data_IF_644741171212
#
_entry.id   IF_644741171212
#
_cell.length_a   1.000
_cell.length_b   1.000
_cell.length_c   1.000
_cell.angle_alpha   90.00
_cell.angle_beta   90.00
_cell.angle_gamma   90.00
#
_symmetry.space_group_name_H-M   'P 1'
#
loop_
_entity.id
_entity.type
_entity.pdbx_description
1 polymer ?
#
# COMPACT_ATOMS: atom_id res chain seq x y z
N UNK A 1 -24.26 15.56 -3.70
CA UNK A 1 -22.83 14.99 -3.06
C UNK A 1 -22.30 15.23 -4.71
N UNK A 2 -20.76 15.71 -4.45
CA UNK A 2 -19.98 15.77 -5.45
C UNK A 2 -19.84 14.47 -6.27
N UNK A 3 -19.78 14.50 -7.40
CA UNK A 3 -18.84 13.08 -7.98
C UNK A 3 -18.15 12.48 -7.77
N UNK A 4 -16.88 13.00 -7.32
CA UNK A 4 -16.23 12.44 -6.48
C UNK A 4 -16.37 11.74 -4.81
N UNK A 5 -17.32 12.33 -3.89
CA UNK A 5 -18.10 12.17 -2.88
C UNK A 5 -18.64 10.32 -3.60
N UNK A 6 -19.44 10.88 -4.51
CA UNK A 6 -20.15 9.59 -4.55
C UNK A 6 -19.44 8.64 -5.00
N UNK A 7 -18.29 8.71 -6.06
CA UNK A 7 -16.96 7.52 -6.18
C UNK A 7 -16.76 7.20 -5.01
N UNK A 8 -16.17 8.08 -3.41
CA UNK A 8 -15.79 7.39 -2.37
C UNK A 8 -16.61 6.72 -1.58
N UNK A 9 -17.90 7.04 -1.98
CA UNK A 9 -18.75 6.24 -1.15
C UNK A 9 -19.14 4.28 -1.35
N UNK A 10 -19.32 4.97 -3.04
CA UNK A 10 -19.05 3.44 -3.92
C UNK A 10 -17.99 2.55 -3.68
N UNK A 11 -16.88 3.21 -3.48
CA UNK A 11 -15.90 2.38 -3.08
C UNK A 11 -15.25 2.01 -1.97
N UNK A 12 -15.83 2.69 -0.85
CA UNK A 12 -15.94 2.61 0.47
C UNK A 12 -14.94 1.10 1.14
N UNK A 13 -16.00 0.13 0.47
CA UNK A 13 -15.88 -1.20 0.83
C UNK A 13 -14.91 -1.46 0.34
N UNK A 14 -14.11 -1.83 -0.72
CA UNK A 14 -12.97 -1.76 -1.52
C UNK A 14 -12.02 -1.50 -0.90
N UNK A 15 -12.09 0.04 -1.21
CA UNK A 15 -10.82 0.74 0.02
C UNK A 15 -10.74 0.19 1.17
N UNK A 16 -11.72 -0.12 1.73
CA UNK A 16 -11.09 -0.92 3.40
C UNK A 16 -10.23 -1.97 3.54
N UNK A 17 -11.19 -3.23 2.57
CA UNK A 17 -10.45 -4.42 2.40
C UNK A 17 -8.94 -4.25 1.57
N UNK A 18 -8.68 -3.38 0.90
CA UNK A 18 -6.89 -3.25 0.65
C UNK A 18 -5.91 -2.61 1.83
N UNK A 19 -6.69 -1.67 2.48
CA UNK A 19 -6.27 -1.09 3.65
C UNK A 19 -5.74 -3.03 4.47
N UNK A 20 -7.31 -3.46 5.01
CA UNK A 20 -6.98 -4.61 5.70
C UNK A 20 -5.73 -5.42 4.90
N UNK A 21 -5.81 -5.78 3.45
CA UNK A 21 -4.68 -6.28 2.94
C UNK A 21 -3.24 -5.76 3.24
N UNK A 22 -3.14 -4.59 3.41
CA UNK A 22 -2.12 -3.53 3.64
C UNK A 22 -1.26 -4.35 5.30
N UNK A 23 -2.27 -3.69 5.97
CA UNK A 23 -2.08 -4.35 7.40
C UNK A 23 -1.79 -5.48 7.89
N UNK A 24 -2.10 -6.49 6.86
CA UNK A 24 -2.09 -7.63 6.96
C UNK A 24 -0.47 -8.43 7.07
N UNK A 25 0.20 -7.00 6.45
CA UNK A 25 2.03 -7.18 6.31
C UNK A 25 2.30 -6.81 7.23
N UNK A 26 3.04 -7.97 8.28
CA UNK A 26 4.05 -7.75 9.71
C UNK A 26 4.92 -7.19 9.31
N UNK A 27 4.61 -5.87 8.34
CA UNK A 27 6.23 -5.17 8.38
C UNK A 27 6.87 -4.08 9.75
N UNK A 28 7.34 -4.72 10.47
CA UNK A 28 7.86 -3.91 11.78
C UNK A 28 9.20 -4.06 11.88
N UNK A 29 9.59 -2.40 11.21
CA UNK A 29 10.86 -2.23 11.13
C UNK A 29 12.11 -2.67 11.96
N UNK A 30 11.82 -2.76 13.20
CA UNK A 30 12.19 -2.84 14.47
C UNK A 30 12.91 -4.12 14.84
N UNK A 31 12.42 -4.75 13.67
CA UNK A 31 12.27 -6.65 13.66
C UNK A 31 12.73 -7.39 12.83
N UNK A 32 14.99 -7.39 12.87
CA UNK A 32 15.20 -7.68 12.14
C UNK A 32 14.65 -8.85 10.99
N UNK A 33 13.97 -9.75 11.77
CA UNK A 33 13.01 -11.26 11.21
C UNK A 33 12.22 -10.61 10.21
N UNK A 34 11.44 -9.35 10.51
CA UNK A 34 11.02 -9.05 9.68
C UNK A 34 11.07 -7.90 8.47
N UNK A 35 12.32 -7.93 7.92
CA UNK A 35 13.23 -7.46 6.59
C UNK A 35 12.04 -7.54 5.35
N UNK A 36 11.95 -8.73 5.21
CA UNK A 36 11.24 -9.55 4.43
C UNK A 36 9.56 -8.98 4.25
N UNK A 37 8.96 -9.11 5.20
CA UNK A 37 7.47 -8.33 5.37
C UNK A 37 7.35 -6.72 4.94
N UNK A 38 8.97 -6.00 5.69
CA UNK A 38 8.35 -4.62 4.88
C UNK A 38 9.19 -4.16 3.64
N UNK A 39 9.65 -5.47 3.04
CA UNK A 39 10.03 -4.69 1.69
C UNK A 39 8.88 -5.13 0.87
N UNK A 40 8.09 -6.41 1.55
CA UNK A 40 6.67 -7.08 0.51
C UNK A 40 5.42 -6.01 0.86
N UNK A 41 5.52 -4.98 2.17
CA UNK A 41 4.66 -3.89 2.34
C UNK A 41 5.14 -2.61 1.07
N UNK A 42 6.33 -2.45 0.93
CA UNK A 42 6.81 -1.62 -0.08
C UNK A 42 6.71 -1.68 -1.78
N UNK A 43 6.50 -3.04 -1.60
CA UNK A 43 6.60 -3.79 -2.78
C UNK A 43 4.79 -3.74 -3.55
N UNK A 44 4.43 -3.76 -2.36
CA UNK A 44 2.65 -3.66 -2.07
C UNK A 44 2.25 -2.49 -2.85
N UNK A 45 2.62 -1.15 -2.28
CA UNK A 45 2.47 0.04 -1.63
C UNK A 45 3.09 0.55 -3.02
N UNK A 46 3.67 -0.01 -3.85
CA UNK A 46 4.30 0.80 -5.23
C UNK A 46 3.55 -0.27 -6.34
N UNK A 47 3.28 -1.05 -5.83
CA UNK A 47 1.61 -1.89 -7.09
C UNK A 47 0.33 -0.89 -6.54
N UNK A 48 0.04 -0.09 -5.69
CA UNK A 48 -1.09 0.76 -5.56
C UNK A 48 -0.78 1.83 -6.25
N UNK A 49 0.39 2.28 -6.27
CA UNK A 49 0.83 3.57 -6.83
C UNK A 49 0.47 3.53 -8.08
N UNK A 50 1.37 2.20 -8.97
CA UNK A 50 0.91 1.93 -10.40
C UNK A 50 -0.22 1.75 -10.57
N UNK A 51 -1.17 0.97 -9.85
CA UNK A 51 -2.74 0.63 -10.32
C UNK A 51 -3.51 2.31 -10.25
N UNK A 52 -3.25 3.19 -9.47
CA UNK A 52 -3.56 4.58 -9.36
C UNK A 52 -3.12 5.26 -10.35
N UNK A 53 -2.32 4.87 -11.19
CA UNK A 53 -1.50 5.62 -12.40
C UNK A 53 -0.35 6.90 -12.08
N UNK A 54 0.10 6.40 -11.30
CA UNK A 54 1.31 7.32 -11.10
C UNK A 54 2.56 6.80 -11.90
N UNK A 55 3.21 7.70 -11.95
CA UNK A 55 4.49 7.42 -12.69
C UNK A 55 6.02 7.63 -12.06
N UNK A 56 6.76 6.80 -12.39
CA UNK A 56 8.17 6.72 -11.63
C UNK A 56 8.35 6.50 -10.35
N UNK A 57 7.83 5.37 -10.10
CA UNK A 57 7.66 4.58 -8.84
C UNK A 57 9.09 3.53 -8.64
N UNK A 58 9.93 4.00 -7.59
CA UNK A 58 10.91 3.16 -7.45
C UNK A 58 11.12 3.07 -5.59
N UNK A 59 11.55 1.63 -5.72
CA UNK A 59 12.47 1.33 -4.32
C UNK A 59 13.52 1.36 -3.93
N UNK A 60 13.81 2.63 -3.31
CA UNK A 60 15.35 2.72 -3.04
C UNK A 60 15.67 1.92 -1.81
N UNK A 61 16.75 1.58 -2.23
CA UNK A 61 17.55 0.51 -1.14
C UNK A 61 18.21 1.75 -0.31
N UNK A 62 18.21 0.85 1.33
CA UNK A 62 18.49 1.26 2.22
C UNK A 62 19.82 0.16 2.94
N UNK A 63 20.86 0.49 3.73
CA UNK A 63 21.20 0.12 4.09
C UNK A 63 21.21 -1.30 4.92
N UNK A 64 19.92 -1.17 5.16
CA UNK A 64 19.34 -1.74 6.57
C UNK A 64 19.87 -1.43 7.82
#
# INVERSE_FOLDING_TARGET
MTSWQSYLDEHQSEYLEQMLDFLRIPSISSLPEHAGDVRAAGEWVMARCRDAGLEHIEMMETGG
#
